data_IF_945229991359
#
_entry.id   IF_945229991359
#
_cell.length_a   1.000
_cell.length_b   1.000
_cell.length_c   1.000
_cell.angle_alpha   90.00
_cell.angle_beta   90.00
_cell.angle_gamma   90.00
#
_symmetry.space_group_name_H-M   'P 1'
#
loop_
_entity.id
_entity.type
_entity.pdbx_description
1 polymer ?
#
# COMPACT_ATOMS: atom_id res chain seq x y z
N UNK A 1 -20.36 5.11 13.64
CA UNK A 1 -19.17 5.16 14.57
C UNK A 1 -17.60 6.03 14.15
N UNK A 2 -17.35 7.03 14.02
CA UNK A 2 -16.06 7.55 13.40
C UNK A 2 -15.37 7.90 14.47
N UNK A 3 -15.61 7.87 15.59
CA UNK A 3 -15.17 8.20 17.11
C UNK A 3 -14.05 7.75 17.32
N UNK A 4 -13.32 6.45 16.95
CA UNK A 4 -12.32 6.02 17.00
C UNK A 4 -10.98 6.22 15.80
N UNK A 5 -11.29 7.23 15.20
CA UNK A 5 -9.75 7.56 14.27
C UNK A 5 -9.52 9.02 14.45
N UNK A 6 -8.39 9.43 14.48
CA UNK A 6 -8.03 10.50 15.24
C UNK A 6 -7.95 12.09 13.66
N UNK A 7 -8.19 11.39 12.24
CA UNK A 7 -8.99 12.22 11.49
C UNK A 7 -9.67 11.56 10.67
N UNK A 8 -10.65 10.99 11.80
CA UNK A 8 -12.54 10.14 10.85
C UNK A 8 -12.79 11.43 10.45
N UNK A 9 -13.24 12.18 11.57
CA UNK A 9 -14.35 13.08 10.48
C UNK A 9 -13.95 13.99 9.38
N UNK A 10 -12.61 14.63 8.92
CA UNK A 10 -12.06 14.91 7.82
C UNK A 10 -12.06 14.17 6.94
N UNK A 11 -11.48 12.74 7.27
CA UNK A 11 -11.63 11.81 6.56
C UNK A 11 -13.59 11.25 5.73
N UNK A 12 -14.58 11.57 6.30
CA UNK A 12 -15.91 11.21 6.12
C UNK A 12 -16.05 12.26 5.17
N UNK A 13 -15.97 13.63 5.47
CA UNK A 13 -16.04 15.08 4.97
C UNK A 13 -15.66 14.86 3.22
N UNK A 14 -14.59 14.49 3.34
CA UNK A 14 -14.02 14.68 2.01
C UNK A 14 -14.17 13.38 1.30
N UNK A 15 -14.86 12.34 1.64
CA UNK A 15 -15.16 11.00 1.03
C UNK A 15 -16.08 11.38 0.67
N UNK A 16 -17.45 11.87 1.98
CA UNK A 16 -18.96 12.17 1.49
C UNK A 16 -18.73 13.15 0.17
N UNK A 17 -17.87 14.01 0.18
CA UNK A 17 -17.79 14.88 -0.89
C UNK A 17 -18.22 14.36 -2.25
N UNK A 18 -16.56 13.42 -2.69
CA UNK A 18 -16.04 12.92 -3.42
C UNK A 18 -17.62 12.12 -3.99
N UNK A 19 -18.05 11.40 -2.87
CA UNK A 19 -18.96 10.13 -3.39
C UNK A 19 -20.37 10.68 -3.49
N UNK A 20 -20.86 11.92 -3.28
CA UNK A 20 -21.87 12.75 -3.76
C UNK A 20 -21.48 13.46 -5.14
N UNK A 21 -20.16 13.69 -5.70
CA UNK A 21 -20.13 14.32 -6.17
C UNK A 21 -20.24 13.74 -7.60
N UNK A 22 -19.74 11.73 -7.35
CA UNK A 22 -19.80 10.55 -8.17
C UNK A 22 -21.50 10.61 -8.24
N UNK A 23 -22.01 10.92 -7.75
CA UNK A 23 -23.86 10.14 -7.81
C UNK A 23 -24.26 11.30 -8.99
N UNK A 24 -23.94 12.73 -8.66
CA UNK A 24 -24.50 13.71 -8.98
C UNK A 24 -23.98 13.78 -10.57
N UNK A 25 -22.82 13.54 -10.97
CA UNK A 25 -22.28 13.72 -12.10
C UNK A 25 -22.96 12.46 -12.85
N UNK A 26 -23.42 11.15 -11.92
CA UNK A 26 -23.83 9.95 -12.73
C UNK A 26 -25.14 10.07 -13.07
N UNK A 27 -26.05 10.92 -12.30
CA UNK A 27 -27.39 11.02 -12.40
C UNK A 27 -27.53 12.26 -13.74
N UNK A 28 -26.67 13.30 -13.96
CA UNK A 28 -26.33 14.18 -14.96
C UNK A 28 -26.08 13.40 -16.13
N UNK A 29 -25.05 12.56 -16.30
CA UNK A 29 -24.68 11.84 -17.63
C UNK A 29 -26.15 10.82 -17.85
N UNK A 30 -26.93 10.14 -17.04
CA UNK A 30 -28.21 9.80 -17.72
C UNK A 30 -29.42 10.64 -17.73
N UNK A 31 -29.23 11.66 -17.15
CA UNK A 31 -30.44 13.00 -17.95
C UNK A 31 -30.13 13.65 -18.95
N UNK A 32 -29.14 14.07 -19.20
CA UNK A 32 -28.40 14.32 -20.17
C UNK A 32 -27.70 14.61 -21.38
N UNK A 33 -27.38 12.86 -21.20
CA UNK A 33 -26.31 12.26 -22.43
C UNK A 33 -24.93 12.77 -22.25
N UNK A 34 -24.84 13.69 -21.59
CA UNK A 34 -23.12 13.71 -20.83
C UNK A 34 -22.64 13.12 -19.83
N UNK A 35 -20.94 12.32 -21.10
CA UNK A 35 -20.80 10.99 -20.04
C UNK A 35 -19.61 12.33 -18.89
N UNK A 36 -18.78 13.27 -19.87
CA UNK A 36 -17.81 13.42 -19.86
C UNK A 36 -17.50 14.25 -18.34
N UNK A 37 -18.27 14.84 -17.80
CA UNK A 37 -18.12 15.31 -15.70
C UNK A 37 -17.88 13.85 -15.00
N UNK A 38 -18.34 12.65 -15.29
CA UNK A 38 -18.49 11.65 -14.70
C UNK A 38 -17.10 10.91 -15.10
N UNK A 39 -16.66 10.73 -16.39
CA UNK A 39 -15.41 10.42 -16.91
C UNK A 39 -14.35 11.32 -15.98
N UNK A 40 -13.95 12.33 -15.95
CA UNK A 40 -13.08 12.99 -15.88
C UNK A 40 -13.11 12.95 -13.81
N UNK A 41 -14.37 12.57 -13.58
CA UNK A 41 -13.79 12.29 -12.06
C UNK A 41 -13.57 11.30 -11.68
N UNK A 42 -13.86 10.06 -12.31
CA UNK A 42 -13.57 8.69 -12.81
C UNK A 42 -11.67 8.25 -12.83
N UNK A 43 -11.65 8.45 -13.93
CA UNK A 43 -10.24 8.15 -14.44
C UNK A 43 -9.16 9.42 -14.52
N UNK A 44 -9.96 10.86 -14.31
CA UNK A 44 -9.06 11.80 -13.80
C UNK A 44 -8.22 12.42 -15.27
N UNK A 45 -8.91 11.63 -16.64
CA UNK A 45 -8.37 12.44 -18.02
C UNK A 45 -9.44 12.80 -18.64
N UNK A 46 -9.11 13.57 -19.99
CA UNK A 46 -10.18 14.15 -20.74
C UNK A 46 -10.54 12.84 -21.53
N UNK A 47 -11.58 13.33 -22.05
CA UNK A 47 -12.57 12.12 -22.74
C UNK A 47 -11.99 11.75 -24.22
N UNK A 48 -11.38 10.98 -24.60
CA UNK A 48 -10.40 11.30 -25.84
C UNK A 48 -11.32 10.46 -26.62
N UNK A 49 -12.61 9.71 -26.17
CA UNK A 49 -13.59 8.92 -27.63
C UNK A 49 -14.99 9.34 -27.32
N UNK A 50 -15.74 9.61 -27.94
CA UNK A 50 -17.09 9.85 -28.13
C UNK A 50 -17.93 8.49 -27.11
N UNK A 51 -17.83 8.23 -25.76
CA UNK A 51 -18.74 7.56 -25.40
C UNK A 51 -20.09 7.36 -24.72
N UNK A 52 -20.78 7.47 -25.38
CA UNK A 52 -22.28 7.47 -25.17
C UNK A 52 -22.72 6.97 -23.28
N UNK A 53 -23.47 7.99 -23.29
CA UNK A 53 -23.80 7.80 -22.05
C UNK A 53 -25.04 6.79 -21.64
N UNK A 54 -24.62 5.80 -21.72
CA UNK A 54 -25.66 4.45 -21.66
C UNK A 54 -25.78 4.36 -20.15
N UNK A 55 -26.66 3.75 -19.13
CA UNK A 55 -27.08 3.39 -18.35
C UNK A 55 -25.71 2.16 -17.73
N UNK A 56 -25.62 1.00 -18.99
CA UNK A 56 -23.96 0.36 -18.71
C UNK A 56 -22.74 1.14 -18.67
N UNK A 57 -22.73 2.08 -19.45
CA UNK A 57 -21.40 3.28 -18.74
C UNK A 57 -21.49 3.58 -17.79
N UNK A 58 -22.12 4.21 -17.82
CA UNK A 58 -22.69 4.78 -16.50
C UNK A 58 -22.42 4.28 -15.12
N UNK A 59 -22.82 2.97 -14.83
CA UNK A 59 -22.77 2.27 -14.31
C UNK A 59 -21.34 1.43 -13.92
N UNK A 60 -20.51 0.90 -15.29
CA UNK A 60 -19.31 0.88 -15.30
C UNK A 60 -18.40 1.68 -14.34
N UNK A 61 -18.47 3.17 -15.19
CA UNK A 61 -17.83 4.50 -14.42
C UNK A 61 -18.22 4.90 -12.75
N UNK A 62 -19.04 4.35 -12.28
CA UNK A 62 -19.39 4.10 -10.92
C UNK A 62 -18.88 3.16 -10.10
N UNK A 63 -18.88 2.09 -10.89
CA UNK A 63 -17.71 0.81 -10.16
C UNK A 63 -16.48 1.11 -10.30
N UNK A 64 -15.75 1.62 -11.18
CA UNK A 64 -14.50 2.56 -11.23
C UNK A 64 -14.28 3.44 -9.98
N UNK A 65 -15.29 4.42 -10.03
CA UNK A 65 -15.27 5.63 -8.94
C UNK A 65 -15.28 5.34 -7.81
N UNK A 66 -16.16 3.78 -7.11
CA UNK A 66 -16.34 3.68 -6.27
C UNK A 66 -14.95 3.08 -5.09
N UNK A 67 -14.17 2.64 -5.72
CA UNK A 67 -13.12 1.89 -5.14
C UNK A 67 -12.15 3.34 -4.60
N UNK A 68 -12.11 4.61 -5.35
CA UNK A 68 -11.52 5.80 -5.11
C UNK A 68 -12.19 6.23 -3.34
N UNK A 69 -13.33 6.37 -3.46
CA UNK A 69 -13.99 6.90 -2.28
C UNK A 69 -13.71 5.87 -0.88
N UNK A 70 -13.46 4.62 -1.37
CA UNK A 70 -13.07 3.73 -0.56
C UNK A 70 -11.49 4.32 -0.07
N UNK A 71 -10.85 4.69 -0.70
CA UNK A 71 -9.38 4.80 -0.87
C UNK A 71 -9.19 5.96 0.02
N UNK A 72 -9.66 6.80 -0.19
CA UNK A 72 -9.99 8.47 0.09
C UNK A 72 -10.18 7.73 1.52
N UNK A 73 -11.50 7.33 2.11
CA UNK A 73 -11.81 7.12 3.10
C UNK A 73 -10.06 5.98 4.17
N UNK A 74 -10.07 5.29 3.55
CA UNK A 74 -9.44 4.37 4.12
C UNK A 74 -8.03 5.15 4.42
N UNK A 75 -7.42 6.24 3.43
CA UNK A 75 -6.08 6.66 3.42
C UNK A 75 -6.04 7.98 4.55
N UNK A 76 -6.86 8.74 4.45
CA UNK A 76 -7.51 10.09 5.39
C UNK A 76 -8.04 9.78 6.61
N UNK A 77 -8.08 8.54 6.92
CA UNK A 77 -9.13 8.31 8.42
C UNK A 77 -7.67 8.36 9.47
N UNK A 78 -6.74 7.62 8.88
CA UNK A 78 -5.31 7.60 9.64
C UNK A 78 -5.22 6.77 10.67
N UNK A 79 -4.31 6.20 11.71
CA UNK A 79 -4.62 4.94 12.52
C UNK A 79 -5.66 5.33 13.56
N UNK A 80 -6.39 4.10 14.49
CA UNK A 80 -7.35 4.16 14.98
C UNK A 80 -6.50 5.12 16.31
N UNK A 81 -6.96 5.52 17.41
CA UNK A 81 -7.05 6.38 18.73
C UNK A 81 -6.61 5.30 19.16
N UNK A 82 -5.60 6.07 20.27
CA UNK A 82 -5.05 4.90 21.70
C UNK A 82 -3.81 5.46 21.74
N UNK A 83 -3.41 4.76 22.65
CA UNK A 83 -1.59 4.93 23.22
C UNK A 83 -0.82 4.00 22.13
N UNK A 84 -0.11 4.58 20.86
CA UNK A 84 0.40 3.56 19.77
C UNK A 84 1.20 3.21 20.49
N UNK A 85 1.51 1.66 20.01
CA UNK A 85 2.55 0.99 21.06
C UNK A 85 3.99 1.90 20.11
N UNK A 86 5.29 1.86 21.40
CA UNK A 86 6.17 2.15 21.16
C UNK A 86 6.67 1.40 19.83
N UNK A 87 7.14 2.03 18.34
CA UNK A 87 7.20 1.70 17.34
C UNK A 87 8.87 1.26 17.35
N UNK A 88 8.76 0.30 16.89
CA UNK A 88 10.43 0.12 16.71
C UNK A 88 10.99 1.06 15.32
N UNK A 89 12.53 1.26 15.47
CA UNK A 89 12.61 2.00 13.81
C UNK A 89 12.85 1.68 12.93
N UNK A 90 12.36 0.31 12.65
CA UNK A 90 12.09 -0.67 11.76
C UNK A 90 10.71 -0.49 11.02
N UNK A 91 9.54 -0.41 12.62
CA UNK A 91 8.52 -0.72 11.99
C UNK A 91 7.89 1.23 11.61
N UNK A 92 8.35 2.36 12.28
CA UNK A 92 8.71 3.56 11.91
C UNK A 92 9.05 3.72 10.45
N UNK A 93 10.12 3.35 9.66
CA UNK A 93 10.91 3.36 8.73
C UNK A 93 9.83 2.58 7.66
N UNK A 94 9.30 1.74 7.63
CA UNK A 94 8.41 0.48 6.75
C UNK A 94 6.91 1.11 6.61
N UNK A 95 6.49 2.15 8.11
CA UNK A 95 5.04 2.67 8.29
C UNK A 95 5.22 3.86 7.22
N UNK A 96 6.58 4.72 7.79
CA UNK A 96 6.58 5.95 6.22
C UNK A 96 6.82 5.43 4.86
N UNK A 97 7.62 4.34 4.64
CA UNK A 97 7.22 4.11 2.89
C UNK A 97 6.37 3.88 2.49
N UNK A 98 5.21 2.61 3.60
CA UNK A 98 3.67 2.23 3.05
C UNK A 98 3.20 3.93 2.99
N UNK A 99 3.34 4.77 3.59
CA UNK A 99 2.37 6.09 3.53
C UNK A 99 3.07 7.05 1.88
N UNK A 100 4.55 7.05 2.03
CA UNK A 100 4.92 7.77 0.90
C UNK A 100 4.64 6.97 -0.30
N UNK A 101 4.72 6.04 -0.75
CA UNK A 101 3.94 4.44 -1.73
C UNK A 101 2.38 4.87 -2.23
N UNK A 102 1.39 4.93 -0.54
CA UNK A 102 -0.17 4.71 -0.78
C UNK A 102 -0.26 6.44 -1.61
N UNK A 103 0.92 7.53 -1.12
CA UNK A 103 0.51 8.75 -1.47
C UNK A 103 0.82 9.15 -2.83
N UNK A 104 1.95 8.47 -3.51
CA UNK A 104 2.56 8.79 -5.13
C UNK A 104 1.47 7.69 -5.70
N UNK A 105 1.18 6.64 -5.75
CA UNK A 105 0.04 6.19 -5.98
C UNK A 105 -1.19 6.22 -6.17
N UNK A 106 -2.13 7.48 -5.32
CA UNK A 106 -3.01 8.56 -5.33
C UNK A 106 -3.15 9.55 -6.27
N UNK A 107 -1.36 10.04 -6.20
CA UNK A 107 -1.32 11.04 -7.04
C UNK A 107 -1.37 11.14 -8.41
N UNK A 108 -0.92 9.53 -8.82
CA UNK A 108 -0.68 9.29 -10.17
C UNK A 108 -1.38 9.28 -11.06
N UNK A 109 -2.52 8.94 -10.77
CA UNK A 109 -3.72 8.94 -12.03
C UNK A 109 -4.39 10.49 -12.04
N UNK A 110 -3.72 11.75 -10.78
CA UNK A 110 -4.61 13.07 -10.69
C UNK A 110 -4.00 13.91 -11.58
N UNK A 111 -2.21 13.97 -11.72
CA UNK A 111 -1.44 14.93 -12.85
C UNK A 111 -1.38 14.34 -14.05
N UNK A 112 -2.40 14.60 -14.93
CA UNK A 112 -2.16 14.38 -16.61
C UNK A 112 -0.92 15.17 -17.01
N UNK A 113 -0.09 13.92 -17.43
CA UNK A 113 1.46 14.34 -17.92
C UNK A 113 2.52 13.84 -16.69
N UNK A 114 1.64 13.03 -15.84
CA UNK A 114 3.10 12.59 -15.07
C UNK A 114 4.51 11.92 -15.82
N UNK A 115 5.70 12.88 -15.42
CA UNK A 115 6.67 12.66 -15.98
C UNK A 115 7.29 11.25 -15.47
N UNK A 116 8.09 10.84 -16.68
CA UNK A 116 8.75 9.75 -16.36
C UNK A 116 9.12 9.39 -14.99
N UNK A 117 10.33 10.37 -14.67
CA UNK A 117 10.89 10.04 -13.18
C UNK A 117 10.07 9.95 -11.89
N UNK A 118 8.68 10.24 -12.06
CA UNK A 118 7.56 10.35 -10.87
C UNK A 118 7.18 8.98 -10.94
N UNK A 119 7.16 8.28 -12.23
CA UNK A 119 7.09 6.90 -12.36
C UNK A 119 8.00 5.81 -11.81
N UNK A 120 9.35 6.27 -12.36
CA UNK A 120 10.45 6.07 -11.37
C UNK A 120 10.52 6.50 -9.91
N UNK A 121 10.00 7.25 -9.65
CA UNK A 121 9.71 7.55 -7.81
C UNK A 121 8.69 6.53 -7.28
N UNK A 122 7.98 5.99 -7.46
CA UNK A 122 6.44 5.18 -7.42
C UNK A 122 7.76 3.88 -7.24
N UNK A 123 8.27 3.48 -8.15
CA UNK A 123 8.83 2.61 -8.43
C UNK A 123 9.90 2.13 -7.02
N UNK A 124 10.78 3.51 -7.20
CA UNK A 124 11.89 3.51 -5.84
C UNK A 124 11.13 3.56 -4.65
N UNK A 125 10.01 4.20 -4.18
CA UNK A 125 8.97 3.85 -3.12
C UNK A 125 8.61 2.52 -2.55
N UNK A 126 7.96 1.43 -3.88
CA UNK A 126 7.78 0.22 -3.41
C UNK A 126 9.15 -0.76 -3.55
N UNK A 127 10.09 -0.47 -3.97
CA UNK A 127 11.30 -0.73 -3.49
C UNK A 127 12.11 -0.38 -2.45
N UNK A 128 11.69 0.76 -1.55
CA UNK A 128 11.85 0.52 -0.22
C UNK A 128 11.17 -0.18 0.33
N UNK A 129 9.52 -0.14 0.07
CA UNK A 129 8.17 -1.06 0.94
C UNK A 129 9.34 -2.59 1.08
N UNK A 130 9.27 -2.93 -0.30
CA UNK A 130 10.02 -4.19 -0.56
C UNK A 130 10.78 -4.09 0.33
N UNK A 131 12.37 -3.36 0.47
CA UNK A 131 13.22 -3.85 1.36
C UNK A 131 13.12 -3.62 2.79
N UNK A 132 12.12 -2.85 3.22
CA UNK A 132 11.67 -2.88 4.90
C UNK A 132 10.66 -4.03 5.27
N UNK A 133 10.26 -4.64 4.42
CA UNK A 133 9.31 -5.69 4.67
C UNK A 133 9.82 -6.80 5.11
N UNK A 134 10.48 -7.06 4.33
CA UNK A 134 11.52 -8.66 4.95
C UNK A 134 11.86 -8.34 6.55
N UNK A 135 12.70 -7.36 6.74
CA UNK A 135 12.85 -7.76 8.07
C UNK A 135 11.71 -6.96 9.23
N UNK A 136 10.73 -6.69 9.00
CA UNK A 136 9.78 -6.57 9.66
C UNK A 136 8.70 -7.78 9.88
N UNK A 137 8.61 -8.55 8.71
CA UNK A 137 7.68 -9.55 8.36
C UNK A 137 9.03 -11.14 9.20
N UNK A 138 9.74 -10.79 9.50
CA UNK A 138 10.78 -11.95 10.35
C UNK A 138 11.22 -13.30 9.28
N UNK A 139 10.48 -13.84 10.52
CA UNK A 139 10.23 -15.21 10.63
C UNK A 139 8.88 -15.98 10.24
N UNK A 140 7.80 -14.60 10.18
CA UNK A 140 6.57 -15.03 8.90
C UNK A 140 6.98 -15.24 7.51
N UNK A 141 8.09 -14.73 7.07
CA UNK A 141 8.43 -15.31 5.67
C UNK A 141 9.15 -16.40 5.50
N UNK A 142 8.45 -17.26 5.04
CA UNK A 142 8.58 -18.57 4.26
C UNK A 142 10.16 -18.35 3.64
N UNK A 143 10.24 -17.55 2.18
CA UNK A 143 11.22 -16.83 1.45
C UNK A 143 11.51 -15.90 1.62
N UNK A 144 12.30 -15.71 2.32
CA UNK A 144 13.00 -14.35 2.96
C UNK A 144 13.71 -13.76 1.57
N UNK A 145 14.32 -14.58 1.43
CA UNK A 145 15.41 -14.27 0.04
C UNK A 145 14.65 -14.36 -1.37
N UNK A 146 13.70 -15.21 -1.37
CA UNK A 146 13.01 -15.76 -2.44
C UNK A 146 12.00 -13.85 -2.84
N UNK A 147 11.19 -13.28 -1.67
CA UNK A 147 10.18 -12.63 -1.43
C UNK A 147 11.58 -10.65 -2.40
N UNK A 148 12.53 -10.94 -1.57
CA UNK A 148 13.46 -9.97 -1.76
C UNK A 148 13.45 -10.05 -2.92
N UNK A 149 14.38 -10.87 -3.91
CA UNK A 149 14.96 -10.72 -5.00
C UNK A 149 13.26 -10.55 -6.14
N UNK A 150 12.35 -11.25 -5.75
CA UNK A 150 11.19 -10.70 -6.80
C UNK A 150 10.41 -9.35 -6.39
N UNK A 151 10.77 -8.87 -5.55
CA UNK A 151 10.23 -7.16 -5.11
C UNK A 151 11.25 -6.46 -5.57
N UNK A 152 13.00 -6.77 -5.68
CA UNK A 152 13.80 -5.70 -6.32
C UNK A 152 13.84 -5.86 -7.74
N UNK A 153 13.11 -7.35 -8.69
CA UNK A 153 13.41 -7.69 -9.93
C UNK A 153 12.27 -6.75 -10.19
N UNK A 154 11.05 -6.80 -9.78
CA UNK A 154 9.73 -5.95 -9.87
C UNK A 154 9.84 -4.72 -9.76
N UNK A 155 9.89 -3.91 -9.02
CA UNK A 155 10.32 -2.31 -8.71
C UNK A 155 11.23 -2.21 -9.25
N UNK A 156 12.63 -2.46 -9.05
CA UNK A 156 13.90 -2.52 -9.75
C UNK A 156 13.41 -2.49 -11.17
N UNK A 157 13.16 -3.25 -11.50
CA UNK A 157 12.98 -3.09 -13.32
C UNK A 157 11.32 -2.49 -13.41
N UNK A 158 10.38 -1.86 -12.81
CA UNK A 158 9.72 -1.17 -13.18
C UNK A 158 10.76 0.48 -13.17
N UNK A 159 11.82 0.80 -12.11
CA UNK A 159 12.55 1.88 -12.49
C UNK A 159 13.11 1.88 -13.57
N UNK A 160 13.74 0.61 -13.87
CA UNK A 160 13.99 0.86 -15.67
C UNK A 160 13.26 0.42 -17.01
N UNK A 161 12.17 -0.02 -16.64
CA UNK A 161 10.80 0.08 -17.56
C UNK A 161 10.75 1.24 -17.87
N UNK A 162 10.45 2.75 -16.77
CA UNK A 162 10.19 3.83 -16.98
C UNK A 162 11.42 4.88 -17.98
N UNK A 163 12.75 4.57 -17.61
CA UNK A 163 13.92 4.82 -18.10
C UNK A 163 13.77 4.62 -19.28
N UNK A 164 13.79 3.15 -19.30
CA UNK A 164 13.82 2.65 -21.50
C UNK A 164 12.63 3.19 -22.05
N UNK A 165 11.66 3.31 -21.46
CA UNK A 165 10.34 3.66 -22.06
C UNK A 165 10.52 5.07 -22.39
N UNK A 166 11.10 5.94 -21.81
CA UNK A 166 11.63 7.42 -22.38
C UNK A 166 12.82 7.37 -23.20
N UNK A 167 13.55 6.48 -23.46
CA UNK A 167 14.74 5.93 -24.28
C UNK A 167 14.35 5.85 -25.56
N UNK A 168 13.08 5.13 -26.01
CA UNK A 168 12.58 4.55 -27.04
C UNK A 168 12.96 3.13 -26.95
N UNK A 169 13.58 2.23 -25.95
CA UNK A 169 14.35 0.78 -25.96
C UNK A 169 12.88 -0.47 -25.43
N UNK A 170 12.59 -1.34 -26.31
CA UNK A 170 11.75 -2.34 -25.69
C UNK A 170 12.41 -3.15 -24.88
N UNK A 171 11.99 -3.48 -23.69
CA UNK A 171 12.88 -4.78 -22.97
C UNK A 171 11.76 -6.08 -23.70
N UNK A 172 11.26 -6.12 -24.16
CA UNK A 172 10.62 -7.66 -24.95
C UNK A 172 9.88 -8.14 -23.47
N UNK A 173 10.41 -9.80 -23.49
CA UNK A 173 10.09 -10.42 -22.88
C UNK A 173 10.74 -9.94 -20.82
N UNK A 174 11.56 -9.41 -20.76
CA UNK A 174 12.17 -8.66 -19.63
C UNK A 174 10.83 -8.20 -18.81
N UNK A 175 9.90 -7.04 -19.56
CA UNK A 175 9.13 -6.15 -18.68
C UNK A 175 7.66 -7.59 -18.10
N UNK A 176 8.08 -8.99 -18.96
CA UNK A 176 7.26 -10.27 -18.18
C UNK A 176 7.74 -10.39 -16.99
N UNK A 177 8.82 -10.56 -16.95
CA UNK A 177 9.90 -11.04 -15.86
C UNK A 177 9.81 -9.94 -14.53
N UNK A 178 9.63 -8.74 -15.12
CA UNK A 178 9.24 -7.62 -14.10
C UNK A 178 7.95 -8.14 -13.12
N UNK A 179 6.62 -8.30 -14.43
CA UNK A 179 5.58 -8.25 -13.59
C UNK A 179 5.04 -9.42 -12.43
N UNK A 180 5.95 -10.54 -13.54
CA UNK A 180 6.15 -11.72 -12.63
C UNK A 180 6.74 -11.66 -11.40
N UNK A 181 7.78 -11.05 -11.64
CA UNK A 181 8.16 -10.57 -9.83
C UNK A 181 7.41 -10.18 -9.00
N UNK A 182 6.57 -8.94 -9.60
CA UNK A 182 5.66 -8.22 -9.09
C UNK A 182 4.77 -9.27 -8.12
N UNK A 183 4.06 -10.39 -8.83
CA UNK A 183 3.22 -11.17 -8.80
C UNK A 183 3.68 -12.20 -7.64
N UNK A 184 5.01 -12.75 -7.80
CA UNK A 184 5.27 -13.48 -7.05
C UNK A 184 5.66 -12.76 -5.55
N UNK A 185 6.46 -11.60 -5.38
CA UNK A 185 6.23 -10.71 -4.34
C UNK A 185 4.85 -10.33 -3.90
N UNK A 186 4.12 -10.39 -4.35
CA UNK A 186 2.66 -9.76 -3.47
C UNK A 186 2.36 -10.92 -3.25
N UNK A 187 2.05 -12.17 -3.92
CA UNK A 187 1.73 -13.42 -3.02
C UNK A 187 2.53 -14.13 -1.78
N UNK A 188 3.90 -13.40 -1.80
CA UNK A 188 4.76 -13.96 -0.47
C UNK A 188 4.21 -13.01 0.65
N UNK A 189 4.16 -11.86 0.04
CA UNK A 189 4.06 -10.64 1.52
C UNK A 189 1.97 -10.91 1.80
N UNK A 190 1.47 -10.90 1.40
CA UNK A 190 0.10 -11.57 1.46
C UNK A 190 -0.24 -13.03 2.48
N UNK A 191 0.94 -13.84 2.15
CA UNK A 191 0.70 -14.86 2.81
C UNK A 191 1.59 -14.48 4.17
N UNK A 192 2.31 -13.94 4.07
CA UNK A 192 3.31 -13.58 5.64
C UNK A 192 2.57 -12.56 6.16
N UNK A 193 1.81 -11.77 6.25
CA UNK A 193 1.05 -10.53 6.41
C UNK A 193 -0.60 -11.45 6.84
N UNK A 194 -0.80 -13.25 6.13
CA UNK A 194 -2.35 -13.42 6.70
C UNK A 194 -1.82 -14.38 8.10
N UNK A 195 -0.22 -14.78 7.95
CA UNK A 195 -0.22 -15.44 9.62
C UNK A 195 0.75 -14.54 10.58
N UNK A 196 1.21 -12.88 10.24
CA UNK A 196 1.32 -12.32 11.06
C UNK A 196 0.17 -11.91 11.82
N UNK A 197 -0.09 -12.31 13.07
CA UNK A 197 -1.19 -11.73 14.15
C UNK A 197 -1.09 -10.08 14.04
N UNK A 198 -0.19 -9.10 13.43
CA UNK A 198 0.19 -7.80 13.18
C UNK A 198 -1.20 -7.05 12.42
N UNK A 199 -1.29 -7.95 11.60
CA UNK A 199 -2.63 -7.66 9.97
C UNK A 199 -3.36 -8.33 10.47
N UNK A 200 -5.00 -7.70 10.34
CA UNK A 200 -6.04 -8.31 10.49
C UNK A 200 -6.41 -9.05 8.88
N UNK A 201 -7.09 -9.76 9.04
CA UNK A 201 -7.59 -10.09 7.83
C UNK A 201 -8.37 -9.23 6.75
N UNK A 202 -8.85 -8.43 7.40
CA UNK A 202 -9.74 -7.07 6.47
C UNK A 202 -8.27 -7.03 5.45
N UNK A 203 -7.12 -6.48 5.93
CA UNK A 203 -6.24 -5.87 5.43
C UNK A 203 -5.29 -7.03 4.08
N UNK A 204 -5.19 -8.13 4.37
CA UNK A 204 -5.05 -8.96 3.63
C UNK A 204 -6.20 -9.33 2.45
N UNK A 205 -7.19 -9.24 3.03
CA UNK A 205 -8.16 -8.80 1.56
C UNK A 205 -8.37 -7.48 0.56
N UNK A 206 -7.70 -6.70 1.18
CA UNK A 206 -7.64 -5.64 0.41
C UNK A 206 -6.15 -5.80 -0.57
N UNK A 207 -5.18 -6.60 -0.52
CA UNK A 207 -4.18 -6.95 -0.86
C UNK A 207 -4.59 -8.16 -1.83
N UNK A 208 -5.34 -8.69 -1.49
CA UNK A 208 -5.96 -9.57 -2.67
C UNK A 208 -6.87 -9.07 -3.97
N UNK A 209 -7.64 -8.28 -3.07
CA UNK A 209 -8.11 -7.18 -4.04
C UNK A 209 -7.90 -6.46 -4.52
N UNK A 210 -6.34 -5.77 -4.46
CA UNK A 210 -5.89 -5.09 -5.14
C UNK A 210 -4.88 -6.11 -6.31
N UNK A 211 -4.54 -7.19 -6.48
CA UNK A 211 -4.17 -8.40 -7.46
C UNK A 211 -5.26 -8.45 -8.34
N UNK A 212 -6.16 -9.10 -7.55
CA UNK A 212 -7.44 -9.94 -8.40
C UNK A 212 -8.80 -9.39 -9.38
N UNK A 213 -8.64 -8.14 -8.55
CA UNK A 213 -10.06 -7.14 -8.79
C UNK A 213 -9.39 -6.65 -10.82
N UNK A 214 -8.10 -5.52 -10.61
CA UNK A 214 -7.94 -4.83 -12.19
C UNK A 214 -7.21 -6.32 -13.17
N UNK A 215 -7.27 -7.47 -12.77
CA UNK A 215 -6.92 -8.71 -13.54
C UNK A 215 -8.74 -9.19 -13.76
N UNK A 216 -9.33 -9.29 -13.38
CA UNK A 216 -10.98 -9.02 -13.53
C UNK A 216 -11.41 -8.27 -14.56
N UNK A 217 -11.64 -7.29 -13.71
CA UNK A 217 -11.95 -5.94 -14.96
C UNK A 217 -10.98 -5.71 -16.03
N UNK A 218 -9.76 -6.50 -16.11
CA UNK A 218 -9.12 -6.65 -17.44
C UNK A 218 -9.95 -7.48 -18.24
N UNK A 219 -10.01 -8.27 -17.95
CA UNK A 219 -10.58 -9.77 -18.64
C UNK A 219 -12.27 -9.75 -18.90
N UNK A 220 -12.64 -8.82 -18.15
CA UNK A 220 -14.20 -8.38 -18.39
C UNK A 220 -14.65 -7.15 -19.57
N UNK A 221 -13.40 -6.03 -19.09
CA UNK A 221 -13.47 -5.19 -20.00
C UNK A 221 -13.31 -5.48 -21.31
N UNK A 222 -12.38 -6.41 -21.89
CA UNK A 222 -11.83 -6.87 -22.79
C UNK A 222 -13.36 -7.83 -23.69
N UNK A 223 -13.89 -8.15 -23.03
CA UNK A 223 -15.34 -8.74 -23.38
C UNK A 223 -16.57 -7.48 -23.67
N UNK A 224 -16.73 -6.55 -22.66
CA UNK A 224 -17.29 -5.64 -23.54
C UNK A 224 -17.25 -3.94 -23.88
N UNK A 225 -16.18 -3.90 -24.29
CA UNK A 225 -15.75 -2.65 -24.17
C UNK A 225 -14.49 -2.84 -25.92
N UNK A 226 -14.27 -2.01 -26.53
CA UNK A 226 -13.52 -1.52 -27.20
C UNK A 226 -12.10 -0.78 -26.59
N UNK A 227 -10.72 -1.71 -26.80
CA UNK A 227 -9.69 -2.32 -25.72
C UNK A 227 -9.13 -0.84 -25.11
N UNK A 228 -8.95 0.65 -26.30
CA UNK A 228 -8.06 1.88 -25.36
C UNK A 228 -8.80 1.94 -24.20
N UNK A 229 -9.35 2.55 -24.04
CA UNK A 229 -9.89 3.23 -22.93
C UNK A 229 -10.59 2.66 -21.58
N UNK A 230 -10.63 1.68 -21.44
CA UNK A 230 -10.66 0.68 -20.65
C UNK A 230 -9.15 0.46 -19.14
N UNK A 231 -7.68 1.00 -20.35
CA UNK A 231 -6.75 0.69 -19.85
C UNK A 231 -5.84 1.66 -18.82
N UNK A 232 -6.26 2.84 -19.23
CA UNK A 232 -6.74 4.07 -18.32
C UNK A 232 -7.37 3.95 -17.22
N UNK A 233 -8.81 3.50 -17.40
CA UNK A 233 -9.01 3.59 -16.41
C UNK A 233 -8.98 2.78 -15.38
N UNK A 234 -8.12 1.18 -15.54
CA UNK A 234 -7.85 -0.39 -15.05
C UNK A 234 -6.48 0.24 -14.09
N UNK A 235 -5.15 1.06 -14.85
CA UNK A 235 -4.62 1.36 -14.00
C UNK A 235 -4.77 2.20 -12.89
N UNK A 236 -5.61 3.63 -12.72
CA UNK A 236 -6.20 4.02 -11.88
C UNK A 236 -6.78 3.10 -11.17
N UNK A 237 -7.70 2.26 -11.08
CA UNK A 237 -8.40 1.48 -10.27
C UNK A 237 -7.34 0.36 -9.74
N UNK A 238 -6.30 -0.37 -10.24
CA UNK A 238 -5.39 -0.65 -9.51
C UNK A 238 -4.97 0.11 -8.94
N UNK A 239 -4.07 1.36 -8.89
CA UNK A 239 -3.24 2.46 -7.97
C UNK A 239 -3.95 2.56 -6.89
N UNK A 240 -5.61 2.52 -6.63
CA UNK A 240 -6.40 2.98 -5.97
C UNK A 240 -6.69 1.58 -5.02
N UNK A 241 -6.82 0.93 -5.35
CA UNK A 241 -6.83 -0.54 -4.44
C UNK A 241 -5.10 -0.61 -4.01
N UNK A 242 -4.18 -0.86 -4.67
CA UNK A 242 -3.03 -0.90 -3.88
C UNK A 242 -2.64 0.74 -2.90
N UNK A 243 -2.96 1.60 -3.31
CA UNK A 243 -2.80 2.60 -2.16
C UNK A 243 -3.53 2.09 -1.45
N UNK A 244 -4.72 2.11 -1.05
CA UNK A 244 -5.23 1.48 -0.01
C UNK A 244 -4.99 -0.06 0.86
N UNK A 245 -4.57 -0.90 0.19
CA UNK A 245 -3.74 -1.91 1.15
C UNK A 245 -2.50 -1.20 1.57
N UNK A 246 -1.85 -0.16 1.08
CA UNK A 246 -0.76 -0.11 1.92
C UNK A 246 -0.92 1.35 2.35
N UNK A 247 -1.72 1.64 2.40
CA UNK A 247 -2.24 2.74 3.82
C UNK A 247 -2.80 1.96 4.64
N UNK A 248 -3.74 0.91 4.43
CA UNK A 248 -4.21 0.09 5.38
C UNK A 248 -3.02 -0.65 6.54
N UNK A 249 -2.50 -1.51 5.32
CA UNK A 249 -0.90 -1.92 6.35
C UNK A 249 -0.54 -1.12 7.07
N UNK A 250 -0.20 0.42 6.61
CA UNK A 250 0.72 1.22 7.50
C UNK A 250 -0.23 1.52 8.92
N UNK A 251 -1.71 1.44 8.78
CA UNK A 251 -2.68 2.02 9.72
C UNK A 251 -2.33 0.61 11.07
N UNK A 252 -2.57 -0.61 10.65
CA UNK A 252 -2.80 -1.76 11.16
C UNK A 252 -1.24 -1.95 11.90
N UNK A 253 0.08 -1.59 11.17
CA UNK A 253 1.40 -0.99 11.63
C UNK A 253 1.40 -0.14 13.23
N UNK A 254 0.29 0.42 13.04
CA UNK A 254 0.67 1.55 13.67
C UNK A 254 -0.56 1.68 15.19
N UNK A 255 -1.89 0.14 14.83
CA UNK A 255 -2.97 -0.12 15.44
C UNK A 255 -2.34 -0.71 16.82
N UNK A 256 -2.93 -0.36 17.63
CA UNK A 256 -2.39 -0.34 19.86
C UNK A 256 -2.95 -2.27 19.96
N UNK A 257 -3.80 -2.90 18.92
CA UNK A 257 -4.64 -3.77 19.57
C UNK A 257 -3.73 -4.87 18.38
N UNK A 258 -2.91 -4.65 17.69
CA UNK A 258 -2.39 -5.87 16.94
C UNK A 258 -1.36 -6.61 17.34
N UNK A 259 -0.79 -6.40 18.51
CA UNK A 259 0.52 -6.74 19.68
C UNK A 259 0.54 -8.24 19.30
N UNK A 260 1.45 -9.18 19.07
CA UNK A 260 2.29 -9.87 19.69
C UNK A 260 1.69 -9.97 20.88
N UNK A 261 0.62 -10.52 21.51
CA UNK A 261 0.60 -11.34 22.99
C UNK A 261 1.90 -11.50 23.76
N UNK A 262 3.16 -11.01 24.75
CA UNK A 262 4.08 -11.54 25.08
C UNK A 262 3.46 -12.49 25.76
N UNK A 263 4.25 -13.93 25.64
CA UNK A 263 3.80 -15.45 26.15
C UNK A 263 3.51 -14.96 27.81
N UNK A 264 2.44 -15.37 28.34
CA UNK A 264 1.76 -15.39 29.75
C UNK A 264 2.92 -16.26 30.64
N UNK A 265 3.78 -15.87 31.41
CA UNK A 265 4.69 -16.87 31.85
C UNK A 265 3.46 -17.71 32.65
N UNK A 266 4.01 -19.06 32.44
CA UNK A 266 3.31 -20.25 32.81
C UNK A 266 3.65 -19.90 34.71
N UNK A 267 1.96 -20.45 35.24
CA UNK A 267 2.82 -20.26 36.61
C UNK A 267 3.04 -21.19 37.02
N UNK A 268 4.48 -21.37 36.96
CA UNK A 268 5.64 -22.42 37.14
C UNK A 268 7.60 -22.34 36.82
N UNK A 269 7.19 -21.34 36.08
CA UNK A 269 8.43 -20.93 35.25
C UNK A 269 9.11 -20.03 36.59
N UNK A 270 10.36 -20.63 36.85
CA UNK A 270 11.30 -19.88 38.23
C UNK A 270 11.52 -18.45 37.79
N UNK A 271 11.07 -17.44 38.17
CA UNK A 271 11.39 -15.94 38.34
C UNK A 271 12.84 -16.27 38.26
N UNK A 272 13.74 -15.97 37.09
CA UNK A 272 15.54 -16.28 37.11
C UNK A 272 15.94 -15.06 37.97
N UNK A 273 16.30 -15.15 39.25
CA UNK A 273 16.71 -14.49 40.23
C UNK A 273 17.44 -13.16 39.63
N UNK A 274 16.88 -12.09 39.06
CA UNK A 274 17.69 -10.70 38.79
C UNK A 274 18.85 -10.60 39.50
N UNK A 275 20.54 -11.38 38.96
CA UNK A 275 21.17 -10.84 39.68
C UNK A 275 21.51 -9.69 39.88
N UNK A 276 21.21 -9.33 41.01
CA UNK A 276 21.78 -7.94 41.58
C UNK A 276 23.15 -7.98 41.87
N UNK A 277 23.78 -7.37 40.53
CA UNK A 277 25.14 -7.17 40.36
C UNK A 277 25.63 -5.72 41.64
N UNK A 278 25.87 -6.99 42.65
CA UNK A 278 26.50 -6.14 43.75
C UNK A 278 27.61 -5.82 43.49
N UNK A 279 28.15 -4.50 42.78
CA UNK A 279 29.37 -3.51 42.46
C UNK A 279 30.43 -3.80 43.88
N UNK A 280 31.01 -4.61 43.96
CA UNK A 280 32.33 -5.00 45.09
C UNK A 280 32.93 -3.48 44.18
N UNK A 281 33.09 -2.50 45.58
CA UNK A 281 34.22 -1.43 44.93
C UNK A 281 35.42 -1.97 44.95
N UNK A 282 36.51 -1.58 44.15
CA UNK A 282 37.86 -1.79 43.27
C UNK A 282 38.72 -1.27 44.70
N UNK A 283 39.23 -2.26 45.19
CA UNK A 283 40.32 -2.38 45.97
C UNK A 283 41.40 -2.15 45.73
N UNK A 284 41.85 -0.68 45.99
CA UNK A 284 43.08 -0.07 45.77
C UNK A 284 44.17 -0.75 45.89
N UNK A 285 44.93 -1.25 45.34
CA UNK A 285 46.61 -2.19 45.91
C UNK A 285 47.17 -0.77 45.95
N UNK A 286 48.38 -0.60 46.69
CA UNK A 286 49.04 0.19 46.96
C UNK A 286 50.40 0.05 46.26
N UNK A 287 50.83 0.85 44.93
CA UNK A 287 52.32 0.24 44.38
C UNK A 287 53.36 0.66 45.44
N UNK A 288 54.54 -0.12 45.59
CA UNK A 288 55.52 0.43 46.54
C UNK A 288 56.12 0.76 44.86
N UNK A 289 56.95 2.08 45.17
CA UNK A 289 58.13 2.32 44.66
C UNK A 289 59.46 1.81 45.20
N UNK A 290 60.22 0.98 44.57
CA UNK A 290 61.77 0.97 44.61
C UNK A 290 62.53 1.19 44.06
N UNK A 291 63.29 2.36 44.00
CA UNK A 291 64.69 2.62 43.50
C UNK A 291 65.64 1.87 43.97
N UNK A 292 66.40 1.67 43.27
CA UNK A 292 68.03 2.42 42.62
C UNK A 292 67.98 2.88 41.20
#
# INVERSE_FOLDING_TARGET
MPRNHRLGVPALIVTALYAAALLITAAIALTSGDIAPLWRLTVFAPVEETIEATPQNVATMLLIGAPWACALWTCLRGPRTGTPPEPTTKDRRLRLALYAAAAAWLLHPIAPGWPWWAVALDSLLMLAVVLLFAPVLGDGLELPVVAQIAGVLAYGGGAVTAVTDELGVDLGLLSLLFALGQLVWMVLVLRAQRWDGRWPFVTYLYGITSLVLPLLVLAVGWMLVDAGSLYYSLAAAAGVLMATWLAQSAHDLADPRNRPVAPVPLPGDPATPCHAHLRSAPRKVPVRRALP
#
